data_IF_507753116191
#
_entry.id   IF_507753116191
#
_cell.length_a   1.000
_cell.length_b   1.000
_cell.length_c   1.000
_cell.angle_alpha   90.00
_cell.angle_beta   90.00
_cell.angle_gamma   90.00
#
_symmetry.space_group_name_H-M   'P 1'
#
loop_
_entity.id
_entity.type
_entity.pdbx_description
1 polymer ?
#
# COMPACT_ATOMS: atom_id res chain seq x y z
N UNK A 1 -13.72 -31.48 29.10
CA UNK A 1 -12.55 -31.79 29.43
C UNK A 1 -12.45 -32.76 28.43
N UNK A 2 -11.51 -32.97 27.95
CA UNK A 2 -10.06 -34.14 27.12
C UNK A 2 -11.06 -35.55 26.81
N UNK A 3 -11.12 -35.27 25.00
CA UNK A 3 -10.21 -37.19 24.76
C UNK A 3 -9.14 -36.63 23.84
N UNK A 4 -7.91 -36.86 24.62
CA UNK A 4 -6.76 -37.53 24.02
C UNK A 4 -6.65 -37.98 22.88
N UNK A 5 -5.67 -37.32 22.18
CA UNK A 5 -4.89 -38.58 21.23
C UNK A 5 -4.62 -39.37 21.92
N UNK A 6 -4.87 -40.76 20.57
CA UNK A 6 -4.42 -41.98 20.71
C UNK A 6 -3.47 -41.62 19.20
N UNK A 7 -2.05 -41.99 19.19
CA UNK A 7 -1.05 -42.85 17.97
C UNK A 7 -1.58 -43.65 17.65
N UNK A 8 -1.03 -43.75 16.55
CA UNK A 8 -0.15 -44.58 15.69
C UNK A 8 -0.70 -46.30 15.60
N UNK A 9 -1.15 -46.86 14.69
CA UNK A 9 -0.60 -48.50 14.09
C UNK A 9 -1.10 -48.54 12.76
N UNK A 10 -0.32 -49.25 12.07
CA UNK A 10 -0.36 -49.61 11.12
C UNK A 10 -0.32 -48.53 9.71
N UNK A 11 0.75 -48.21 9.27
CA UNK A 11 1.23 -47.50 8.05
C UNK A 11 0.65 -48.50 6.81
N UNK A 12 0.11 -47.70 5.59
CA UNK A 12 0.58 -47.50 4.10
C UNK A 12 -0.63 -46.81 3.22
N UNK A 13 0.27 -46.22 2.52
CA UNK A 13 0.36 -44.78 1.51
C UNK A 13 -1.00 -44.60 1.41
N UNK A 14 -1.83 -43.61 1.83
CA UNK A 14 -2.89 -42.85 1.04
C UNK A 14 -2.38 -41.28 1.30
N UNK A 15 -1.89 -41.24 0.93
CA UNK A 15 -1.13 -39.76 0.61
C UNK A 15 -2.13 -38.92 -0.90
N UNK A 16 -2.94 -38.65 -0.96
CA UNK A 16 -3.34 -38.39 -2.45
C UNK A 16 -5.14 -37.84 -2.19
N UNK A 17 -5.69 -37.70 -0.77
CA UNK A 17 -7.25 -37.38 -0.48
C UNK A 17 -6.94 -35.92 0.25
N UNK A 18 -5.89 -35.90 1.44
CA UNK A 18 -5.79 -35.16 1.86
C UNK A 18 -5.28 -33.85 1.02
N UNK A 19 -4.54 -34.04 0.73
CA UNK A 19 -3.96 -32.44 -0.30
C UNK A 19 -5.23 -32.26 -1.36
N UNK A 20 -5.55 -32.83 -1.85
CA UNK A 20 -7.00 -32.09 -3.05
C UNK A 20 -7.81 -31.19 -1.96
N UNK A 21 -8.40 -32.04 -0.63
CA UNK A 21 -9.37 -31.25 0.33
C UNK A 21 -8.74 -29.94 0.99
N UNK A 22 -7.28 -30.22 1.19
CA UNK A 22 -6.47 -29.41 2.23
C UNK A 22 -6.01 -27.99 1.14
N UNK A 23 -5.95 -27.67 -0.30
CA UNK A 23 -5.82 -27.29 -1.55
C UNK A 23 -6.86 -26.33 -1.76
N UNK A 24 -8.36 -27.43 -1.96
CA UNK A 24 -9.69 -26.55 -2.21
C UNK A 24 -10.23 -25.72 -0.97
N UNK A 25 -9.50 -26.54 0.29
CA UNK A 25 -9.88 -25.16 1.89
C UNK A 25 -9.02 -23.76 1.32
N UNK A 26 -7.32 -24.08 1.25
CA UNK A 26 -6.78 -23.10 0.75
C UNK A 26 -7.53 -21.64 -0.20
N UNK A 27 -7.69 -22.47 -0.90
CA UNK A 27 -8.61 -22.11 -2.23
C UNK A 27 -9.79 -21.30 -1.94
N UNK A 28 -10.81 -21.87 -1.22
CA UNK A 28 -12.15 -20.83 -0.34
C UNK A 28 -11.47 -20.04 0.72
N UNK A 29 -10.71 -20.27 1.27
CA UNK A 29 -9.91 -19.28 2.74
C UNK A 29 -9.25 -18.21 1.19
N UNK A 30 -8.67 -18.34 0.85
CA UNK A 30 -8.04 -16.97 -0.32
C UNK A 30 -9.28 -16.39 -1.07
N UNK A 31 -10.11 -17.10 -1.65
CA UNK A 31 -11.39 -17.12 -1.98
C UNK A 31 -12.11 -16.22 -1.49
N UNK A 32 -12.49 -16.41 -0.30
CA UNK A 32 -13.15 -15.02 0.71
C UNK A 32 -11.95 -13.97 1.38
N UNK A 33 -11.05 -13.94 1.69
CA UNK A 33 -10.03 -12.92 1.89
C UNK A 33 -9.63 -12.33 0.74
N UNK A 34 -9.78 -12.79 -0.52
CA UNK A 34 -9.79 -11.40 -2.17
C UNK A 34 -10.96 -11.21 -2.31
N UNK A 35 -11.95 -11.73 -1.84
CA UNK A 35 -13.77 -10.77 -1.53
C UNK A 35 -13.48 -9.92 -0.72
N UNK A 36 -13.35 -10.61 0.49
CA UNK A 36 -13.55 -9.28 1.85
C UNK A 36 -12.38 -8.00 1.28
N UNK A 37 -11.29 -8.06 0.63
CA UNK A 37 -10.52 -7.16 0.46
C UNK A 37 -11.06 -6.07 -0.89
N UNK A 38 -11.53 -7.13 -1.29
CA UNK A 38 -12.27 -6.42 -2.91
C UNK A 38 -13.29 -5.55 -2.34
N UNK A 39 -14.22 -6.27 -1.49
CA UNK A 39 -15.78 -5.48 -0.58
C UNK A 39 -14.79 -4.26 -0.05
N UNK A 40 -13.86 -4.90 0.50
CA UNK A 40 -13.29 -3.30 1.50
C UNK A 40 -12.64 -2.31 0.70
N UNK A 41 -11.92 -2.27 -0.66
CA UNK A 41 -11.14 -1.77 -1.53
C UNK A 41 -12.18 -0.78 -1.92
N UNK A 42 -13.78 -1.66 -2.71
CA UNK A 42 -14.93 -1.27 -3.38
C UNK A 42 -15.74 0.08 -2.41
N UNK A 43 -15.53 -0.42 -1.03
CA UNK A 43 -15.93 0.73 -0.02
C UNK A 43 -15.01 1.69 -0.16
N UNK A 44 -13.97 1.92 -0.49
CA UNK A 44 -13.40 2.96 -0.14
C UNK A 44 -12.98 4.07 -2.04
N UNK A 45 -13.76 3.21 -3.36
CA UNK A 45 -13.65 3.21 -4.30
C UNK A 45 -15.27 4.63 -4.46
N UNK A 46 -16.20 3.80 -3.63
CA UNK A 46 -17.87 3.80 -3.90
C UNK A 46 -17.82 5.05 -2.02
N UNK A 47 -17.16 5.53 -1.35
CA UNK A 47 -17.53 6.16 -0.57
C UNK A 47 -16.53 7.49 -0.22
N UNK A 48 -15.93 7.91 -1.90
CA UNK A 48 -15.38 8.96 -2.38
C UNK A 48 -16.28 9.90 -3.39
N UNK A 49 -17.18 9.65 -3.23
CA UNK A 49 -18.45 11.40 -3.15
C UNK A 49 -19.00 11.69 -1.62
N UNK A 50 -17.76 12.47 -1.37
CA UNK A 50 -18.14 13.24 -0.08
C UNK A 50 -18.71 13.83 0.04
N UNK A 51 -20.33 13.89 0.65
CA UNK A 51 -21.52 14.91 1.14
C UNK A 51 -20.52 16.05 2.19
N UNK A 52 -20.62 17.10 1.36
CA UNK A 52 -20.43 18.22 2.58
C UNK A 52 -18.39 18.43 2.21
N UNK A 53 -17.76 18.15 0.93
CA UNK A 53 -16.71 18.81 1.38
C UNK A 53 -16.44 19.99 -0.18
N UNK A 54 -16.42 21.33 0.13
CA UNK A 54 -16.84 22.08 -0.97
C UNK A 54 -16.11 21.83 -2.01
N UNK A 55 -16.12 22.47 -3.45
CA UNK A 55 -15.64 21.87 -4.28
C UNK A 55 -14.19 22.18 -4.31
N UNK A 56 -13.50 20.73 -4.68
CA UNK A 56 -11.90 20.53 -4.20
C UNK A 56 -11.20 21.85 -4.25
N UNK A 57 -10.92 22.54 -3.19
CA UNK A 57 -10.24 23.58 -2.95
C UNK A 57 -8.70 23.76 -3.70
N UNK A 58 -8.73 23.92 -5.09
CA UNK A 58 -7.59 23.93 -6.25
C UNK A 58 -6.63 24.27 -5.50
N UNK A 59 -5.97 23.24 -4.31
CA UNK A 59 -4.94 23.69 -3.55
C UNK A 59 -4.27 24.76 -4.40
N UNK A 60 -3.86 26.39 -4.62
CA UNK A 60 -3.06 26.90 -5.37
C UNK A 60 -1.78 26.61 -5.57
N UNK A 61 -1.56 26.65 -6.76
CA UNK A 61 0.09 25.80 -7.21
C UNK A 61 1.26 26.50 -6.47
N UNK A 62 1.78 25.78 -5.97
CA UNK A 62 2.65 26.20 -5.06
C UNK A 62 3.52 27.52 -5.89
N UNK A 63 3.98 28.80 -4.85
CA UNK A 63 4.65 29.77 -5.88
C UNK A 63 6.28 29.17 -6.26
N UNK A 64 6.07 29.21 -7.82
CA UNK A 64 7.48 29.12 -8.63
C UNK A 64 8.69 29.53 -7.81
N UNK A 65 9.13 29.68 -6.35
CA UNK A 65 9.87 30.39 -6.34
C UNK A 65 10.86 29.50 -5.56
N UNK A 66 12.07 30.06 -5.14
CA UNK A 66 13.06 29.43 -4.21
C UNK A 66 13.10 30.03 -2.40
N UNK A 67 12.12 29.44 -1.56
CA UNK A 67 12.41 29.84 -0.18
C UNK A 67 13.75 30.55 0.12
N UNK A 68 14.50 29.57 -0.03
CA UNK A 68 15.75 29.95 0.94
C UNK A 68 17.03 30.56 -1.07
N UNK A 69 17.93 31.30 -0.15
CA UNK A 69 19.00 31.96 -1.01
C UNK A 69 19.71 30.75 -1.59
N UNK A 70 20.32 29.84 -0.78
CA UNK A 70 21.88 28.89 -0.20
C UNK A 70 21.35 27.64 -1.36
N UNK A 71 20.09 27.41 -1.93
CA UNK A 71 20.11 26.02 -3.07
C UNK A 71 21.34 25.55 -3.79
N UNK A 72 21.99 26.66 -3.99
CA UNK A 72 23.44 26.27 -4.62
C UNK A 72 24.55 25.79 -3.79
N UNK A 73 24.60 25.78 -2.55
CA UNK A 73 25.47 25.50 -1.01
C UNK A 73 25.07 23.72 -1.20
N UNK A 74 23.96 23.70 -1.22
CA UNK A 74 23.96 22.15 -0.85
C UNK A 74 24.55 21.02 -1.64
N UNK A 75 24.33 19.92 -1.46
CA UNK A 75 24.84 18.62 -2.07
C UNK A 75 24.47 18.86 -3.64
N UNK A 76 25.55 18.58 -4.42
CA UNK A 76 25.06 18.75 -5.96
C UNK A 76 23.98 17.68 -6.29
N UNK A 77 23.79 16.43 -5.95
CA UNK A 77 22.76 15.58 -5.71
C UNK A 77 21.26 16.43 -5.44
N UNK A 78 21.08 17.47 -4.61
CA UNK A 78 20.08 17.68 -4.05
C UNK A 78 18.64 18.00 -4.92
N UNK A 79 18.96 17.87 -6.45
CA UNK A 79 17.80 17.97 -7.45
C UNK A 79 17.45 16.89 -8.15
N UNK A 80 18.61 15.65 -7.80
CA UNK A 80 18.17 14.20 -8.46
C UNK A 80 17.65 13.36 -7.09
N UNK A 81 18.76 13.42 -5.91
CA UNK A 81 18.60 12.45 -4.86
C UNK A 81 16.63 12.67 -4.50
N UNK A 82 16.04 11.21 -4.28
CA UNK A 82 14.74 11.18 -4.24
C UNK A 82 14.39 11.60 -2.82
N UNK A 83 15.27 11.75 -2.12
CA UNK A 83 15.23 11.44 -0.15
C UNK A 83 15.46 13.01 -0.08
N UNK A 84 15.61 13.66 -1.07
CA UNK A 84 15.75 15.39 -0.76
C UNK A 84 14.41 15.72 -1.52
N UNK A 85 14.00 14.78 -2.20
CA UNK A 85 11.90 15.57 -3.26
C UNK A 85 11.33 16.75 -2.43
N UNK A 86 11.10 16.18 -1.20
CA UNK A 86 10.23 17.26 -0.11
C UNK A 86 10.62 18.24 0.18
N UNK A 87 11.99 18.26 0.52
CA UNK A 87 13.08 19.85 0.81
C UNK A 87 13.20 20.37 -0.21
N UNK A 88 13.03 19.89 -1.76
CA UNK A 88 13.28 20.56 -2.95
C UNK A 88 11.43 21.28 -3.09
N UNK A 89 10.75 20.50 -3.11
CA UNK A 89 9.05 21.02 -3.17
C UNK A 89 9.02 21.94 -2.24
N UNK A 90 9.82 21.98 -1.19
CA UNK A 90 9.10 23.13 0.01
C UNK A 90 10.47 24.25 -0.41
N UNK A 91 11.69 24.05 -0.65
CA UNK A 91 12.70 25.07 -0.63
C UNK A 91 13.39 25.38 -1.97
N UNK A 92 13.67 25.04 -2.98
CA UNK A 92 14.37 24.85 -3.82
C UNK A 92 13.97 24.70 -5.50
N UNK A 93 12.71 24.59 -5.30
CA UNK A 93 11.78 24.58 -6.82
C UNK A 93 12.37 24.89 -8.07
N UNK A 94 12.29 26.44 -7.67
CA UNK A 94 13.01 27.42 -8.98
C UNK A 94 14.47 26.58 -9.08
N UNK A 95 15.63 26.75 -8.52
CA UNK A 95 16.63 26.29 -8.40
C UNK A 95 16.68 24.77 -9.34
N UNK A 96 15.82 24.12 -8.81
CA UNK A 96 15.87 22.37 -9.21
C UNK A 96 15.11 21.94 -10.51
N UNK A 97 14.27 23.54 -10.96
CA UNK A 97 13.36 23.23 -12.28
C UNK A 97 11.97 22.97 -11.58
N UNK A 98 11.50 22.38 -10.85
CA UNK A 98 10.32 21.59 -10.47
C UNK A 98 9.05 22.45 -9.90
N UNK A 99 9.57 23.43 -10.90
CA UNK A 99 7.58 23.83 -11.01
C UNK A 99 6.90 23.31 -12.24
#
# INVERSE_FOLDING_TARGET
MLVTQHFMATGERRIAHSSVAYVKSISYTARMYIQEYARSSAIYHKSLIPCCCPPGVATPAAPCNDVRNDCAMFQSDLCTNQDFSGFVDANCRKFCGKC
#
